data_IF_952572555449
#
_entry.id   IF_952572555449
#
_cell.length_a   1.000
_cell.length_b   1.000
_cell.length_c   1.000
_cell.angle_alpha   90.00
_cell.angle_beta   90.00
_cell.angle_gamma   90.00
#
_symmetry.space_group_name_H-M   'P 1'
#
loop_
_entity.id
_entity.type
_entity.pdbx_description
1 polymer ?
#
# COMPACT_ATOMS: atom_id res chain seq x y z
N UNK A 1 -6.48 -4.84 -7.66
CA UNK A 1 -7.75 -5.65 -6.67
C UNK A 1 -6.80 -6.37 -5.07
N UNK A 2 -5.47 -7.32 -5.16
CA UNK A 2 -5.00 -7.21 -4.12
C UNK A 2 -5.16 -6.49 -2.60
N UNK A 3 -4.12 -5.33 -2.80
CA UNK A 3 -4.09 -4.23 -1.94
C UNK A 3 -5.77 -3.55 -1.57
N UNK A 4 -6.56 -3.98 -2.67
CA UNK A 4 -8.10 -3.02 -2.17
C UNK A 4 -8.79 -4.21 -1.29
N UNK A 5 -8.51 -5.44 -1.53
CA UNK A 5 -9.14 -6.55 -0.54
C UNK A 5 -8.54 -6.69 0.83
N UNK A 6 -7.34 -6.44 0.74
CA UNK A 6 -6.37 -6.06 1.89
C UNK A 6 -7.27 -4.83 2.76
N UNK A 7 -7.00 -3.90 2.08
CA UNK A 7 -7.62 -2.50 2.52
C UNK A 7 -9.14 -2.38 3.23
N UNK A 8 -10.07 -3.23 2.46
CA UNK A 8 -11.48 -3.52 2.68
C UNK A 8 -11.00 -4.54 3.50
N UNK A 9 -10.60 -5.52 4.00
CA UNK A 9 -10.35 -6.28 5.00
C UNK A 9 -10.31 -5.95 6.68
N UNK A 10 -8.96 -4.77 6.47
CA UNK A 10 -8.84 -3.59 8.10
C UNK A 10 -9.84 -2.65 8.41
N UNK A 11 -10.27 -2.21 7.09
CA UNK A 11 -11.04 -0.89 7.47
C UNK A 11 -12.83 -1.90 7.84
N UNK A 12 -13.14 -3.09 8.04
CA UNK A 12 -14.14 -3.85 7.51
C UNK A 12 -13.45 -4.46 9.16
N UNK A 13 -13.06 -5.20 9.98
CA UNK A 13 -12.42 -6.24 10.77
C UNK A 13 -11.77 -5.61 11.98
N UNK A 14 -10.89 -4.55 11.66
CA UNK A 14 -10.23 -3.59 12.37
C UNK A 14 -10.82 -2.60 13.65
N UNK A 15 -10.07 -2.20 14.40
CA UNK A 15 -10.71 -0.69 15.24
C UNK A 15 -10.22 0.44 14.11
N UNK A 16 -10.16 0.48 12.93
CA UNK A 16 -9.59 1.46 12.32
C UNK A 16 -10.92 2.48 11.03
N UNK A 17 -11.32 3.52 11.37
CA UNK A 17 -12.56 4.10 10.85
C UNK A 17 -11.88 3.83 9.30
N UNK A 18 -10.93 4.59 8.48
CA UNK A 18 -10.27 4.38 7.50
C UNK A 18 -8.75 3.64 6.79
N UNK A 19 -8.92 3.08 5.52
CA UNK A 19 -7.53 2.86 5.37
C UNK A 19 -7.35 3.94 4.37
N UNK A 20 -6.04 4.32 4.16
CA UNK A 20 -5.68 5.38 3.39
C UNK A 20 -4.72 4.89 1.93
N UNK A 21 -4.93 4.80 0.87
CA UNK A 21 -4.00 3.95 0.10
C UNK A 21 -2.87 5.44 -0.51
N UNK A 22 -1.92 5.53 0.19
CA UNK A 22 -0.89 6.96 -0.26
C UNK A 22 -0.02 6.55 -1.67
N UNK A 23 -0.55 7.07 -2.29
CA UNK A 23 0.54 6.73 -3.92
C UNK A 23 1.79 7.48 -3.50
N UNK A 24 2.96 6.69 -3.57
CA UNK A 24 4.37 7.12 -3.45
C UNK A 24 5.24 7.35 -4.79
N UNK A 25 5.70 8.89 -5.17
CA UNK A 25 6.33 8.97 -5.95
C UNK A 25 7.74 7.89 -5.94
N UNK A 26 8.52 8.33 -5.51
CA UNK A 26 9.63 7.69 -5.40
C UNK A 26 9.94 6.95 -3.86
N UNK A 27 10.03 5.73 -4.44
CA UNK A 27 10.22 5.09 -3.61
C UNK A 27 12.04 4.11 -3.11
N UNK A 28 12.57 4.31 -2.04
CA UNK A 28 13.78 4.23 -2.33
C UNK A 28 14.19 2.89 -2.53
N UNK A 29 13.43 2.10 -2.50
CA UNK A 29 13.98 0.46 -2.44
C UNK A 29 13.55 -0.01 -4.01
N UNK A 30 12.89 1.25 -4.55
CA UNK A 30 12.51 1.08 -6.15
C UNK A 30 13.03 1.98 -7.34
N UNK A 31 13.70 2.65 -7.11
CA UNK A 31 14.49 3.51 -7.97
C UNK A 31 14.41 3.11 -9.35
N UNK A 32 14.31 1.93 -9.25
CA UNK A 32 15.14 1.39 -10.91
C UNK A 32 14.23 0.89 -11.89
N UNK A 33 12.93 0.94 -10.76
CA UNK A 33 11.23 0.21 -12.32
C UNK A 33 10.97 1.71 -12.67
N UNK A 34 10.79 1.00 -14.19
CA UNK A 34 9.90 1.79 -15.00
C UNK A 34 8.58 1.79 -14.53
N UNK A 35 8.17 3.16 -14.16
CA UNK A 35 5.93 2.88 -13.63
C UNK A 35 6.09 4.07 -14.03
N UNK A 36 4.31 4.08 -14.07
CA UNK A 36 3.88 5.29 -14.84
C UNK A 36 4.06 6.28 -13.98
N UNK A 37 3.79 7.56 -14.33
CA UNK A 37 3.85 8.53 -13.84
C UNK A 37 2.94 9.02 -12.94
N UNK A 38 2.89 9.83 -11.71
CA UNK A 38 2.55 9.83 -10.13
C UNK A 38 1.06 10.52 -10.24
N UNK A 39 0.93 10.69 -11.43
CA UNK A 39 -0.60 11.15 -11.89
C UNK A 39 -1.54 10.03 -12.51
N UNK A 40 -0.83 9.27 -12.85
CA UNK A 40 -1.75 8.10 -13.72
C UNK A 40 -1.75 7.62 -12.64
N UNK A 41 -1.02 6.80 -11.89
CA UNK A 41 -0.80 6.00 -10.65
C UNK A 41 -1.87 6.37 -10.01
N UNK A 42 -2.09 8.06 -9.02
CA UNK A 42 -3.09 8.38 -8.50
C UNK A 42 -4.48 8.30 -9.09
N UNK A 43 -4.36 8.30 -10.46
CA UNK A 43 -6.20 8.51 -11.03
C UNK A 43 -6.43 6.72 -10.95
N UNK A 44 -5.07 5.85 -11.13
CA UNK A 44 -5.65 4.41 -11.10
C UNK A 44 -6.30 4.10 -8.81
N UNK A 45 -5.99 4.56 -8.46
CA UNK A 45 -5.99 4.52 -6.91
C UNK A 45 -7.17 5.07 -6.95
N UNK A 46 -7.46 6.78 -6.94
CA UNK A 46 -8.72 6.98 -6.92
C UNK A 46 -9.92 6.50 -7.85
N UNK A 47 -9.72 5.61 -8.76
CA UNK A 47 -10.92 4.70 -9.51
C UNK A 47 -11.01 3.44 -8.91
N UNK A 48 -9.83 2.80 -8.37
CA UNK A 48 -10.11 1.95 -7.81
C UNK A 48 -10.83 2.24 -6.29
N UNK A 49 -10.80 2.87 -5.37
CA UNK A 49 -11.18 3.26 -4.25
C UNK A 49 -12.32 4.09 -4.16
N UNK A 50 -13.07 4.55 -5.12
CA UNK A 50 -13.98 5.58 -5.53
C UNK A 50 -15.22 5.33 -5.00
N UNK A 51 -15.49 3.46 -5.33
CA UNK A 51 -16.97 3.04 -3.99
C UNK A 51 -16.95 2.23 -2.73
N UNK A 52 -15.64 2.60 -2.25
CA UNK A 52 -15.73 2.37 -0.87
C UNK A 52 -15.31 3.61 -0.10
N UNK A 53 -16.47 3.74 0.72
CA UNK A 53 -16.64 4.65 1.68
C UNK A 53 -15.72 4.95 2.81
N UNK A 54 -14.84 3.87 3.10
CA UNK A 54 -13.45 4.04 4.33
C UNK A 54 -12.40 3.40 3.53
N UNK A 55 -12.23 3.44 2.21
CA UNK A 55 -10.84 3.51 1.64
C UNK A 55 -10.59 4.79 0.92
N UNK A 56 -9.63 5.39 1.60
CA UNK A 56 -9.47 6.59 0.44
C UNK A 56 -8.17 6.72 -0.37
N UNK A 57 -7.88 7.30 -1.42
CA UNK A 57 -6.40 7.48 -2.06
C UNK A 57 -6.07 8.54 -1.63
N UNK A 58 -4.44 8.69 -0.96
CA UNK A 58 -3.56 9.77 -0.76
C UNK A 58 -2.69 10.26 -1.53
N UNK A 59 -2.50 11.94 -2.15
CA UNK A 59 -1.39 12.71 -2.89
C UNK A 59 -0.46 12.90 -1.69
N UNK A 60 -0.52 12.60 -0.69
CA UNK A 60 0.27 13.59 0.47
C UNK A 60 1.81 13.30 0.50
N UNK A 61 2.24 12.61 -0.35
CA UNK A 61 3.83 12.55 -0.43
C UNK A 61 4.04 13.09 -1.44
N UNK A 62 3.23 13.60 -2.45
CA UNK A 62 3.68 14.48 -3.63
C UNK A 62 4.09 15.89 -3.26
N UNK A 63 4.12 16.26 -2.27
CA UNK A 63 4.27 17.33 -1.10
C UNK A 63 5.57 17.26 -0.64
N UNK A 64 5.86 16.03 -0.36
CA UNK A 64 7.28 15.47 -0.19
C UNK A 64 8.46 15.47 -0.69
N UNK A 65 9.77 15.68 0.01
CA UNK A 65 10.87 15.78 -1.16
C UNK A 65 11.53 14.39 -1.13
N UNK A 66 11.60 14.15 -2.31
CA UNK A 66 12.02 12.47 -2.95
C UNK A 66 13.44 12.38 -2.73
N UNK A 67 13.84 11.00 -1.92
CA UNK A 67 12.92 9.82 -2.00
C UNK A 67 11.95 10.13 -0.74
N UNK A 68 10.82 9.63 -0.68
CA UNK A 68 10.24 9.47 -0.02
C UNK A 68 9.95 8.53 1.00
N UNK A 69 10.30 8.37 2.33
CA UNK A 69 10.55 7.88 4.17
C UNK A 69 9.12 7.80 4.22
N UNK A 70 8.80 6.40 4.83
CA UNK A 70 7.61 6.23 5.55
C UNK A 70 7.45 7.12 6.74
N UNK A 71 8.91 7.57 7.01
CA UNK A 71 8.61 8.17 8.48
C UNK A 71 8.01 9.95 8.49
N UNK A 72 8.39 10.41 7.29
CA UNK A 72 8.32 11.61 7.19
C UNK A 72 7.22 11.80 6.36
N UNK A 73 6.21 10.65 6.05
CA UNK A 73 4.66 10.65 5.53
C UNK A 73 4.01 10.72 6.87
N UNK A 74 4.31 9.85 7.63
CA UNK A 74 3.62 9.73 9.11
C UNK A 74 3.26 11.25 9.70
N UNK A 75 4.89 11.55 10.00
CA UNK A 75 5.35 12.70 10.70
C UNK A 75 4.16 14.11 9.54
N UNK A 76 4.18 14.04 8.49
CA UNK A 76 3.55 15.13 7.82
C UNK A 76 1.69 14.95 8.09
N UNK A 77 1.73 13.65 7.64
CA UNK A 77 0.03 13.45 8.15
C UNK A 77 -0.37 13.70 9.48
N UNK A 78 0.58 13.52 10.84
CA UNK A 78 -0.16 14.02 12.00
C UNK A 78 -0.31 15.39 12.08
N UNK A 79 0.72 16.44 11.36
CA UNK A 79 0.63 17.63 11.20
C UNK A 79 -0.38 18.34 10.17
N UNK A 80 -0.92 17.72 9.18
CA UNK A 80 -1.82 17.92 8.98
C UNK A 80 -3.22 17.66 8.97
N UNK A 81 -3.29 16.35 9.99
CA UNK A 81 -4.20 15.85 10.51
C UNK A 81 -4.13 15.62 12.10
N UNK A 82 -4.42 16.37 12.76
CA UNK A 82 -3.85 16.73 14.28
C UNK A 82 -5.13 15.60 14.77
N UNK A 83 -6.16 15.61 14.44
CA UNK A 83 -7.39 15.25 15.37
C UNK A 83 -7.01 13.72 14.88
N UNK A 84 -6.44 12.91 14.03
CA UNK A 84 -5.90 11.42 13.10
C UNK A 84 -5.01 10.78 14.04
N UNK A 85 -5.44 9.33 14.94
CA UNK A 85 -4.42 8.62 14.85
C UNK A 85 -3.58 7.80 13.63
N UNK A 86 -2.67 7.64 12.98
CA UNK A 86 -1.94 6.92 12.36
C UNK A 86 -1.73 5.67 12.72
N UNK A 87 -2.04 4.49 11.56
CA UNK A 87 -1.46 3.09 12.24
C UNK A 87 -1.27 2.82 10.46
N UNK A 88 0.40 2.24 10.66
CA UNK A 88 0.97 1.61 9.45
C UNK A 88 0.60 0.34 9.04
N UNK A 89 -0.35 0.27 7.97
CA UNK A 89 -0.51 -1.35 7.45
C UNK A 89 1.06 -1.90 6.45
N UNK A 90 1.20 -3.00 7.17
CA UNK A 90 1.96 -3.53 5.89
C UNK A 90 2.01 -5.40 6.16
N UNK A 91 2.80 -5.73 4.94
CA UNK A 91 2.55 -7.41 4.72
C UNK A 91 4.08 -7.47 5.43
N UNK A 92 3.77 -8.95 5.57
CA UNK A 92 4.92 -9.66 6.14
C UNK A 92 6.29 -9.61 5.67
N UNK A 93 6.30 -9.26 4.64
CA UNK A 93 7.59 -9.30 3.19
C UNK A 93 8.01 -7.86 3.82
N UNK A 94 7.25 -6.91 4.17
CA UNK A 94 7.90 -5.52 4.74
C UNK A 94 8.27 -5.64 6.36
N UNK A 95 7.52 -5.90 6.97
CA UNK A 95 7.83 -6.25 8.64
C UNK A 95 9.59 -7.35 8.58
N UNK A 96 9.64 -7.90 7.86
CA UNK A 96 11.22 -9.03 7.55
C UNK A 96 12.53 -7.75 7.12
N UNK A 97 11.81 -6.86 6.40
CA UNK A 97 12.89 -5.87 5.98
C UNK A 97 12.56 -4.16 7.28
N UNK A 98 11.95 -4.09 7.23
CA UNK A 98 11.84 -2.89 8.60
C UNK A 98 12.58 -2.43 9.11
N UNK A 99 13.68 -3.00 9.46
CA UNK A 99 14.53 -2.49 9.82
C UNK A 99 15.70 -2.10 9.16
N UNK A 100 15.79 -1.91 8.05
CA UNK A 100 16.31 -0.68 6.81
C UNK A 100 16.00 0.17 6.76
N UNK A 101 14.43 0.62 6.88
CA UNK A 101 13.99 1.60 7.07
C UNK A 101 14.79 2.32 7.60
N UNK A 102 14.60 4.43 7.28
CA UNK A 102 14.55 5.13 7.64
C UNK A 102 14.27 5.51 8.89
N UNK A 103 14.81 5.60 10.26
CA UNK A 103 14.38 6.30 11.78
C UNK A 103 13.08 5.14 12.02
N UNK A 104 13.59 3.66 11.80
CA UNK A 104 12.65 2.58 12.06
C UNK A 104 12.15 2.39 13.77
N UNK A 105 13.04 2.99 14.57
CA UNK A 105 13.15 3.21 15.95
C UNK A 105 11.59 4.29 16.30
N UNK A 106 11.87 5.49 14.99
CA UNK A 106 11.00 6.11 15.45
C UNK A 106 9.48 5.92 15.28
N UNK A 107 9.15 5.44 14.07
CA UNK A 107 8.11 4.45 13.31
C UNK A 107 7.31 3.51 14.28
N UNK A 108 8.22 2.54 14.87
CA UNK A 108 7.99 1.34 16.16
C UNK A 108 7.51 2.37 17.39
N UNK A 109 8.44 3.18 17.92
CA UNK A 109 8.08 3.93 19.19
C UNK A 109 6.55 4.64 19.24
N UNK A 110 6.72 5.02 18.07
CA UNK A 110 5.32 6.10 17.97
C UNK A 110 3.65 5.74 17.13
N UNK A 111 4.17 4.97 16.16
CA UNK A 111 2.88 4.36 15.39
C UNK A 111 2.53 2.80 15.69
N UNK A 112 0.89 2.64 15.69
CA UNK A 112 0.94 1.03 15.48
C UNK A 112 1.33 0.78 13.77
N UNK A 113 1.43 -0.86 14.23
CA UNK A 113 1.81 -1.68 12.72
C UNK A 113 1.03 -2.42 12.90
N UNK A 114 -0.03 -2.84 11.67
CA UNK A 114 -0.24 -3.61 11.76
C UNK A 114 -0.21 -4.57 10.60
N UNK A 115 -0.16 -5.91 10.69
CA UNK A 115 0.77 -6.59 9.82
C UNK A 115 0.50 -7.66 9.07
N UNK A 116 -0.76 -7.93 8.16
CA UNK A 116 -0.82 -9.06 7.38
C UNK A 116 0.15 -9.92 6.45
N UNK A 117 -0.45 -11.41 6.33
CA UNK A 117 0.50 -12.39 5.72
C UNK A 117 0.43 -12.55 4.61
N UNK A 118 1.70 -13.36 4.12
CA UNK A 118 1.76 -13.12 2.83
C UNK A 118 1.80 -14.20 2.46
N UNK A 119 1.84 -15.17 3.19
CA UNK A 119 1.78 -16.78 2.84
C UNK A 119 1.36 -17.66 3.66
N UNK A 120 0.60 -18.70 2.98
CA UNK A 120 0.21 -19.54 3.71
C UNK A 120 1.39 -20.32 4.86
N UNK A 121 1.18 -20.69 6.29
CA UNK A 121 2.79 -21.24 6.85
C UNK A 121 3.59 -20.74 6.97
N UNK A 122 3.66 -19.25 6.19
CA UNK A 122 5.34 -18.72 7.18
C UNK A 122 5.58 -18.88 8.46
N UNK A 123 6.22 -19.69 9.10
CA UNK A 123 6.02 -19.66 10.58
C UNK A 123 6.95 -18.36 10.84
N UNK A 124 6.53 -17.83 11.99
CA UNK A 124 6.82 -16.53 12.36
C UNK A 124 8.35 -16.73 13.18
N UNK A 125 9.18 -16.31 12.31
CA UNK A 125 10.44 -15.78 13.05
C UNK A 125 9.57 -14.84 13.81
N UNK A 126 9.81 -14.35 14.72
CA UNK A 126 9.32 -13.39 14.90
C UNK A 126 10.02 -12.22 15.11
N UNK A 127 10.16 -11.22 14.41
CA UNK A 127 11.13 -10.02 14.41
C UNK A 127 10.09 -9.83 15.43
N UNK A 128 10.69 -9.60 16.82
CA UNK A 128 10.12 -8.75 18.24
C UNK A 128 10.38 -7.19 17.67
N UNK A 129 9.92 -6.41 17.14
CA UNK A 129 10.09 -5.10 17.29
C UNK A 129 9.08 -4.80 18.99
N UNK A 130 9.68 -4.40 20.11
CA UNK A 130 9.23 -4.21 21.04
C UNK A 130 8.19 -2.39 20.62
N UNK A 131 7.04 -3.20 20.45
CA UNK A 131 6.26 -1.90 20.46
C UNK A 131 4.83 -2.05 19.81
N UNK A 132 4.16 -1.61 19.21
CA UNK A 132 2.63 -1.46 18.71
C UNK A 132 2.76 -2.57 17.57
N UNK A 133 2.93 -3.24 17.59
CA UNK A 133 3.20 -4.23 16.44
C UNK A 133 1.77 -5.51 16.64
N UNK A 134 1.60 -5.62 15.83
CA UNK A 134 -0.02 -6.06 15.67
C UNK A 134 -0.06 -7.58 14.35
N UNK A 135 0.03 -8.90 14.79
CA UNK A 135 -0.30 -9.66 13.39
C UNK A 135 -1.72 -10.17 13.42
N UNK A 136 -2.39 -9.16 12.26
CA UNK A 136 -3.74 -9.56 12.01
C UNK A 136 -3.93 -10.91 10.98
N UNK A 137 -4.83 -11.97 11.23
CA UNK A 137 -5.73 -12.47 10.16
C UNK A 137 -6.20 -11.67 9.04
N UNK A 138 -5.83 -11.89 7.85
CA UNK A 138 -6.31 -11.39 6.74
C UNK A 138 -6.15 -12.37 5.48
N UNK A 139 -6.88 -12.31 4.38
CA UNK A 139 -6.97 -13.43 2.97
C UNK A 139 -5.98 -12.88 2.26
N UNK A 140 -5.37 -14.14 1.98
CA UNK A 140 -4.24 -14.33 1.44
C UNK A 140 -4.25 -14.26 0.06
N UNK A 141 -3.51 -13.23 -1.23
CA UNK A 141 -4.15 -12.52 -2.23
C UNK A 141 -2.36 -13.00 -3.08
N UNK A 142 -2.43 -13.37 -3.79
CA UNK A 142 -0.87 -13.74 -4.71
C UNK A 142 -0.90 -13.09 -5.62
N UNK A 143 -1.80 -12.05 -6.17
CA UNK A 143 -1.57 -11.45 -7.59
C UNK A 143 -0.85 -10.23 -7.06
N UNK A 144 -0.03 -9.91 -7.92
CA UNK A 144 0.92 -9.00 -7.29
C UNK A 144 0.89 -8.09 -9.28
N UNK A 145 1.07 -6.49 -8.92
CA UNK A 145 1.20 -5.61 -9.94
C UNK A 145 2.12 -6.32 -11.40
N UNK A 146 3.29 -6.58 -10.80
CA UNK A 146 4.10 -6.92 -11.71
C UNK A 146 3.62 -8.67 -12.61
N UNK A 147 3.17 -8.96 -12.09
CA UNK A 147 2.24 -10.49 -12.59
C UNK A 147 1.44 -9.81 -13.55
N UNK A 148 0.60 -8.85 -13.59
CA UNK A 148 -0.56 -8.12 -14.16
C UNK A 148 0.18 -7.00 -15.68
N UNK A 149 1.20 -6.83 -14.79
CA UNK A 149 2.07 -5.76 -16.31
C UNK A 149 2.65 -6.78 -16.90
N UNK A 150 3.29 -7.94 -16.69
CA UNK A 150 3.91 -8.53 -17.36
C UNK A 150 2.44 -9.50 -18.51
N UNK A 151 1.86 -10.20 -18.04
CA UNK A 151 0.60 -10.51 -18.62
C UNK A 151 -0.22 -9.48 -19.44
N UNK A 152 -0.46 -8.07 -19.37
CA UNK A 152 -0.61 -6.91 -20.32
C UNK A 152 0.35 -6.96 -21.39
N UNK A 153 1.58 -6.62 -21.66
CA UNK A 153 2.23 -6.82 -22.36
C UNK A 153 2.55 -7.78 -23.38
N UNK A 154 2.04 -9.03 -22.59
CA UNK A 154 1.81 -10.73 -23.41
C UNK A 154 0.31 -10.92 -24.19
N UNK A 155 -0.35 -9.76 -23.98
CA UNK A 155 -1.47 -9.77 -24.46
C UNK A 155 -2.57 -10.49 -24.23
N UNK A 156 -2.60 -11.20 -22.43
CA UNK A 156 -3.34 -11.56 -21.98
C UNK A 156 -4.33 -11.18 -21.34
N UNK A 157 -5.92 -11.93 -20.85
CA UNK A 157 -6.25 -10.60 -20.50
C UNK A 157 -6.90 -10.85 -18.86
N UNK A 158 -6.32 -9.42 -18.31
CA UNK A 158 -6.45 -9.82 -16.99
C UNK A 158 -7.45 -8.76 -16.18
N UNK A 159 -8.54 -8.81 -16.98
CA UNK A 159 -10.04 -8.07 -16.42
C UNK A 159 -9.99 -8.57 -15.30
N UNK A 160 -10.03 -9.56 -15.01
CA UNK A 160 -10.54 -10.48 -13.68
C UNK A 160 -9.87 -10.25 -12.07
N UNK A 161 -8.55 -9.17 -12.53
CA UNK A 161 -8.01 -9.28 -11.44
C UNK A 161 -7.40 -8.02 -11.01
N UNK A 162 -8.36 -6.87 -12.06
CA UNK A 162 -8.73 -5.24 -11.54
C UNK A 162 -10.38 -5.02 -11.58
N UNK A 163 -9.97 -3.68 -10.77
CA UNK A 163 -11.41 -2.89 -10.51
C UNK A 163 -11.91 -3.04 -11.99
N UNK A 164 -13.07 -2.74 -12.02
CA UNK A 164 -13.26 -2.41 -13.57
C UNK A 164 -13.23 -1.18 -13.87
N UNK A 165 -13.26 -0.10 -13.23
CA UNK A 165 -13.20 1.20 -13.26
C UNK A 165 -11.23 1.46 -13.94
N UNK A 166 -10.30 0.44 -13.24
CA UNK A 166 -8.78 0.52 -13.60
C UNK A 166 -8.81 0.45 -15.11
N UNK A 167 -9.79 -1.54 -15.07
CA UNK A 167 -9.01 -1.79 -16.25
C UNK A 167 -9.27 -1.14 -17.17
N UNK A 168 -10.77 -0.34 -17.59
CA UNK A 168 -11.22 0.47 -18.23
C UNK A 168 -10.44 1.59 -18.47
N UNK A 169 -9.63 1.98 -17.54
CA UNK A 169 -8.19 3.41 -17.53
C UNK A 169 -7.35 2.97 -18.37
N UNK A 170 -6.57 1.78 -17.75
CA UNK A 170 -5.47 0.89 -18.62
C UNK A 170 -5.77 0.56 -20.03
N UNK A 171 -7.18 0.67 -20.67
CA UNK A 171 -7.06 -0.74 -21.50
C UNK A 171 -7.50 1.29 -22.57
N UNK A 172 -8.02 2.03 -22.26
CA UNK A 172 -8.05 3.26 -23.17
C UNK A 172 -6.91 4.35 -22.85
N UNK A 173 -6.11 4.19 -22.23
CA UNK A 173 -4.70 4.66 -22.39
C UNK A 173 -3.55 3.90 -22.84
N UNK A 174 -3.93 2.93 -23.33
CA UNK A 174 -3.16 1.70 -23.42
C UNK A 174 -1.95 1.82 -22.80
N UNK A 175 -1.37 1.94 -21.46
CA UNK A 175 -0.72 1.44 -20.62
C UNK A 175 -0.09 0.33 -20.85
N UNK A 176 0.95 -0.41 -20.46
CA UNK A 176 1.53 -1.29 -20.62
C UNK A 176 1.47 -2.62 -21.63
N UNK A 177 0.83 -1.70 -22.95
CA UNK A 177 0.62 -3.03 -23.83
C UNK A 177 1.61 -3.13 -24.74
#
# INVERSE_FOLDING_TARGET
MGHLIIANHFAEHTDLDQVWCVVTPQNPHKANQSILENRERLQMVKLATQDYPKIKSSDIEFELSQPNYTVHTLAHLEEKYPDYEFVLIMGEDNLMSLHKWRNVDVIAERYAIYVYPRKLGSSSQSVIFEGHVAKLAAPIIEISSSLIRRAIKAGKNVQPMLPKAVWVYLDEMNFYK
#
